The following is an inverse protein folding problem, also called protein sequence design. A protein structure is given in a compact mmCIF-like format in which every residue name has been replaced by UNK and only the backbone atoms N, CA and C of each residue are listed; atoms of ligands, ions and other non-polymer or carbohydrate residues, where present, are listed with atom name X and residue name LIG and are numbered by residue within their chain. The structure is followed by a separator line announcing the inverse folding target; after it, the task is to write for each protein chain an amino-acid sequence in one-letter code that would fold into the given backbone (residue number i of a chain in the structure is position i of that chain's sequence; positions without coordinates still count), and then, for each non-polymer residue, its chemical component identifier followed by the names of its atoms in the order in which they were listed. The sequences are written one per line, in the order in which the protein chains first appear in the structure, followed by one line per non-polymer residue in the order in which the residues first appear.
data_IF_634810655300
#
_entry.id   IF_634810655300
#
_cell.length_a   1.000
_cell.length_b   1.000
_cell.length_c   1.000
_cell.angle_alpha   90.00
_cell.angle_beta   90.00
_cell.angle_gamma   90.00
#
_symmetry.space_group_name_H-M   'P 1'
#
loop_
_entity.id
_entity.type
_entity.pdbx_description
1 polymer ?
#
# COMPACT_ATOMS: atom_id res chain seq x y z
N UNK A 1 11.59 -14.92 -19.67
CA UNK A 1 12.52 -13.97 -19.35
C UNK A 1 12.39 -12.94 -19.50
N UNK A 2 12.82 -11.80 -18.47
CA UNK A 2 12.09 -10.64 -17.82
C UNK A 2 12.69 -9.92 -19.54
N UNK A 3 12.36 -8.79 -19.63
CA UNK A 3 12.61 -7.83 -20.93
C UNK A 3 13.87 -6.49 -20.11
N UNK A 4 13.46 -6.47 -18.83
CA UNK A 4 14.33 -5.37 -17.70
C UNK A 4 14.51 -6.21 -16.38
N UNK A 5 13.59 -6.75 -15.90
CA UNK A 5 13.56 -7.47 -14.44
C UNK A 5 13.92 -6.32 -13.29
N UNK A 6 14.19 -6.63 -11.89
CA UNK A 6 14.18 -5.62 -11.08
C UNK A 6 14.72 -4.68 -11.55
N UNK A 7 16.22 -4.91 -10.93
CA UNK A 7 17.22 -3.81 -11.60
C UNK A 7 17.42 -3.40 -12.28
N UNK A 8 16.93 -3.59 -13.58
CA UNK A 8 17.22 -3.21 -14.66
C UNK A 8 16.16 -1.93 -14.77
N UNK A 9 14.70 -2.03 -14.50
CA UNK A 9 13.48 -1.14 -14.05
C UNK A 9 14.59 -0.43 -13.17
N UNK A 10 14.56 -0.65 -12.04
CA UNK A 10 15.12 0.48 -10.78
C UNK A 10 16.08 1.08 -11.35
N UNK A 11 17.52 0.43 -12.48
CA UNK A 11 18.01 1.43 -12.67
C UNK A 11 18.38 2.39 -13.66
N UNK A 12 16.81 2.09 -14.62
CA UNK A 12 16.53 2.83 -15.56
C UNK A 12 15.29 4.18 -14.93
N UNK A 13 15.13 3.69 -14.11
CA UNK A 13 14.70 5.10 -12.92
C UNK A 13 15.22 5.87 -12.25
N UNK A 14 16.32 5.26 -11.95
CA UNK A 14 17.54 6.07 -11.22
C UNK A 14 18.14 6.93 -12.39
N UNK A 15 18.17 6.65 -13.07
CA UNK A 15 18.97 7.31 -14.49
C UNK A 15 18.09 8.27 -14.72
N UNK A 16 16.85 8.16 -15.08
CA UNK A 16 16.15 9.58 -15.58
C UNK A 16 15.67 10.30 -14.23
N UNK A 17 15.70 9.74 -13.21
CA UNK A 17 15.65 10.82 -11.91
C UNK A 17 16.43 11.60 -11.86
N UNK A 18 18.19 11.25 -12.40
CA UNK A 18 19.43 11.60 -11.95
C UNK A 18 19.27 13.09 -13.28
N UNK A 19 19.01 12.63 -14.36
CA UNK A 19 18.81 13.61 -15.67
C UNK A 19 18.03 14.46 -15.43
N UNK A 20 17.04 14.04 -14.61
CA UNK A 20 16.11 15.52 -13.93
C UNK A 20 16.25 15.94 -12.59
N UNK A 21 17.29 15.87 -12.23
CA UNK A 21 18.04 16.59 -10.97
C UNK A 21 16.79 16.23 -9.80
N UNK A 22 15.98 14.73 -9.75
CA UNK A 22 15.31 14.75 -8.68
C UNK A 22 15.32 13.93 -7.69
N UNK A 23 16.88 13.69 -7.58
CA UNK A 23 17.18 12.77 -6.31
C UNK A 23 16.59 12.97 -4.91
N UNK A 24 16.75 14.51 -4.77
CA UNK A 24 15.91 14.83 -3.25
C UNK A 24 14.88 14.56 -3.39
N UNK A 25 13.79 14.20 -3.83
CA UNK A 25 12.52 13.93 -4.14
C UNK A 25 12.51 12.17 -3.58
N UNK A 26 13.55 11.84 -3.76
CA UNK A 26 13.20 9.79 -3.12
C UNK A 26 13.42 10.11 -1.41
N UNK A 27 13.90 10.99 -1.22
CA UNK A 27 13.92 11.62 0.50
C UNK A 27 12.25 11.47 0.72
N UNK A 28 11.96 10.55 1.34
CA UNK A 28 10.71 10.52 2.52
C UNK A 28 10.59 10.66 3.71
N UNK A 29 9.93 11.50 4.15
CA UNK A 29 9.41 11.19 5.95
C UNK A 29 10.14 12.90 6.55
N UNK A 30 9.21 12.68 7.75
CA UNK A 30 9.06 13.86 8.69
C UNK A 30 10.39 14.21 9.38
N UNK A 31 11.04 15.08 9.53
CA UNK A 31 11.96 15.83 10.78
C UNK A 31 13.56 15.23 10.46
N UNK A 32 13.46 14.36 10.58
CA UNK A 32 15.21 13.87 10.17
C UNK A 32 15.40 12.90 9.59
N UNK A 33 13.88 12.16 8.62
CA UNK A 33 14.03 10.73 7.84
C UNK A 33 14.28 9.92 7.95
N UNK A 34 14.32 9.35 9.44
CA UNK A 34 14.84 8.02 10.46
C UNK A 34 13.99 7.11 9.91
N UNK A 35 12.63 7.30 9.62
CA UNK A 35 11.60 6.28 10.05
C UNK A 35 11.60 5.47 8.99
N UNK A 36 12.16 5.76 7.75
CA UNK A 36 12.81 4.55 6.80
C UNK A 36 13.37 3.44 6.61
N UNK A 37 14.43 4.35 7.29
CA UNK A 37 15.95 3.46 7.79
C UNK A 37 15.36 2.41 8.90
N UNK A 38 14.60 2.77 10.09
CA UNK A 38 14.43 1.77 10.78
C UNK A 38 13.85 0.85 10.29
N UNK A 39 12.57 1.34 10.05
CA UNK A 39 11.78 0.35 9.24
C UNK A 39 12.45 -0.65 8.03
N UNK A 40 13.52 -0.53 7.50
CA UNK A 40 14.28 -1.10 6.78
C UNK A 40 15.42 -2.18 7.26
N UNK A 41 15.66 -1.29 8.50
CA UNK A 41 16.77 -2.25 9.32
C UNK A 41 16.03 -3.47 10.05
N UNK A 42 14.47 -3.28 10.72
CA UNK A 42 13.58 -4.30 11.15
C UNK A 42 13.75 -5.42 9.81
N UNK A 43 13.13 -4.86 8.74
CA UNK A 43 12.69 -6.03 7.82
C UNK A 43 14.18 -6.71 7.53
N UNK A 44 15.24 -6.47 7.57
CA UNK A 44 16.75 -6.81 7.04
C UNK A 44 17.11 -7.79 8.16
N UNK A 45 16.54 -7.53 9.60
CA UNK A 45 17.13 -8.70 10.97
C UNK A 45 16.01 -9.63 10.62
N UNK A 46 14.78 -9.74 9.60
CA UNK A 46 14.12 -11.44 9.73
C UNK A 46 14.72 -11.83 8.87
N UNK A 47 15.40 -13.11 8.66
CA UNK A 47 15.49 -14.00 7.66
C UNK A 47 14.58 -15.35 7.28
N UNK A 48 14.98 -16.74 6.89
CA UNK A 48 13.99 -17.17 6.33
C UNK A 48 14.70 -19.08 7.17
N UNK A 49 13.93 -19.48 7.41
CA UNK A 49 14.43 -21.37 7.35
C UNK A 49 14.33 -21.94 6.13
N UNK A 50 15.23 -22.12 5.03
CA UNK A 50 14.92 -23.31 3.60
C UNK A 50 14.34 -24.21 4.41
N UNK A 51 13.16 -24.69 3.46
CA UNK A 51 12.51 -26.24 3.63
C UNK A 51 11.97 -26.70 2.69
N UNK A 52 13.41 -27.47 1.59
CA UNK A 52 13.35 -27.37 0.38
C UNK A 52 12.57 -28.76 0.25
N UNK A 53 12.99 -29.97 0.83
CA UNK A 53 12.86 -31.27 0.84
C UNK A 53 11.77 -31.30 1.09
N UNK A 54 10.89 -32.02 -0.62
CA UNK A 54 9.36 -32.53 -0.77
C UNK A 54 8.41 -30.98 -0.65
N UNK A 55 9.24 -29.92 -1.26
CA UNK A 55 8.16 -28.56 -1.68
C UNK A 55 8.02 -28.47 -3.28
N UNK A 56 7.36 -28.04 -2.86
CA UNK A 56 6.67 -27.85 -4.54
C UNK A 56 6.10 -26.02 -4.88
N UNK A 57 6.27 -25.94 -6.50
CA UNK A 57 5.90 -24.56 -6.72
C UNK A 57 4.53 -23.63 -5.94
N UNK A 58 4.37 -22.94 -5.22
CA UNK A 58 3.67 -22.06 -4.39
C UNK A 58 2.44 -21.99 -5.17
N UNK A 59 1.52 -22.13 -4.34
CA UNK A 59 0.09 -21.26 -5.31
C UNK A 59 0.06 -19.69 -4.50
N UNK A 60 0.29 -18.86 -4.82
CA UNK A 60 0.22 -17.56 -4.29
C UNK A 60 -0.77 -16.84 -4.44
N UNK A 61 -2.08 -17.53 -5.06
CA UNK A 61 -3.61 -16.42 -5.36
C UNK A 61 -4.07 -16.68 -3.65
N UNK A 62 -5.21 -15.40 -3.83
CA UNK A 62 -5.68 -15.10 -2.25
C UNK A 62 -7.39 -14.49 -2.51
N UNK A 63 -7.83 -14.16 -1.49
CA UNK A 63 -9.07 -13.66 -1.78
C UNK A 63 -9.01 -12.29 -0.41
N UNK A 64 -9.12 -11.23 -0.79
CA UNK A 64 -8.94 -9.89 -0.15
C UNK A 64 -10.27 -8.99 -0.54
N UNK A 65 -10.83 -8.63 0.80
CA UNK A 65 -11.94 -7.97 0.25
C UNK A 65 -12.86 -8.38 -0.50
N UNK A 66 -12.99 -9.61 -0.78
CA UNK A 66 -14.41 -10.22 -1.67
C UNK A 66 -13.65 -10.43 -3.20
N UNK A 67 -12.18 -9.98 -3.36
CA UNK A 67 -11.96 -9.84 -4.35
C UNK A 67 -10.62 -11.36 -4.76
N UNK A 68 -10.88 -11.61 -5.69
CA UNK A 68 -10.08 -12.79 -5.74
C UNK A 68 -8.81 -12.54 -6.58
N UNK A 69 -7.57 -12.64 -5.92
CA UNK A 69 -6.59 -11.86 -6.37
C UNK A 69 -5.27 -12.85 -7.10
N UNK A 70 -4.72 -12.92 -7.98
CA UNK A 70 -3.41 -13.79 -8.35
C UNK A 70 -2.45 -13.95 -7.17
N UNK A 71 -2.18 -13.05 -6.62
CA UNK A 71 -1.24 -12.94 -4.93
C UNK A 71 -1.74 -11.95 -4.02
N UNK A 72 -1.13 -11.83 -3.13
CA UNK A 72 -1.22 -10.90 -2.25
C UNK A 72 -1.05 -9.67 -2.33
N UNK A 73 -0.45 -9.21 -3.49
CA UNK A 73 0.16 -8.36 -3.46
C UNK A 73 -0.89 -7.23 -4.39
N UNK A 74 -0.60 -6.06 -3.79
CA UNK A 74 -1.39 -4.89 -3.82
C UNK A 74 -0.85 -3.56 -4.09
N UNK A 75 -1.40 -2.50 -4.98
CA UNK A 75 -0.64 -1.07 -4.48
C UNK A 75 -0.95 -0.71 -3.49
N UNK A 76 -0.35 0.32 -2.79
CA UNK A 76 -0.54 1.29 -1.93
C UNK A 76 -1.71 2.30 -2.94
N UNK A 77 -1.40 3.54 -2.07
CA UNK A 77 -2.88 4.72 -2.38
C UNK A 77 -1.59 5.24 -3.81
N UNK A 78 -2.38 5.20 -4.86
CA UNK A 78 -2.10 6.44 -5.84
C UNK A 78 -2.61 7.95 -5.98
N UNK A 79 -1.39 8.94 -5.64
CA UNK A 79 -2.39 10.17 -5.65
C UNK A 79 -0.89 11.20 -6.61
N UNK A 80 -0.77 12.09 -6.59
CA UNK A 80 0.14 13.39 -7.04
C UNK A 80 0.94 12.98 -6.60
N UNK A 81 2.35 12.60 -6.88
CA UNK A 81 3.40 12.58 -6.14
C UNK A 81 4.65 13.37 -6.40
N UNK A 82 5.29 14.12 -5.78
CA UNK A 82 6.39 15.26 -6.48
C UNK A 82 6.89 14.65 -6.85
N UNK A 83 8.20 13.27 -6.97
CA UNK A 83 8.89 12.36 -7.59
C UNK A 83 8.05 12.24 -8.80
N UNK A 84 6.78 12.01 -9.52
CA UNK A 84 6.33 11.24 -10.64
C UNK A 84 6.30 12.46 -11.21
N UNK A 85 5.84 14.07 -10.63
CA UNK A 85 6.14 15.04 -11.46
C UNK A 85 6.86 16.04 -11.74
N UNK A 86 8.09 15.98 -11.13
CA UNK A 86 9.64 16.26 -11.27
C UNK A 86 10.00 14.86 -12.55
N UNK A 87 9.93 13.94 -12.55
CA UNK A 87 10.30 12.97 -13.63
C UNK A 87 9.34 12.38 -14.55
N UNK A 88 7.85 12.28 -14.67
CA UNK A 88 7.18 12.37 -15.76
C UNK A 88 6.44 13.27 -16.25
N UNK A 89 6.42 13.88 -16.89
CA UNK A 89 5.57 15.21 -17.26
C UNK A 89 4.22 14.88 -18.11
N UNK A 90 3.77 13.97 -18.34
CA UNK A 90 2.85 13.95 -18.74
C UNK A 90 2.19 13.39 -17.99
N UNK A 91 0.58 13.62 -17.66
CA UNK A 91 -0.58 13.68 -17.21
C UNK A 91 -1.35 13.05 -18.21
N UNK A 92 -2.63 11.69 -17.53
CA UNK A 92 -2.26 11.47 -16.45
C UNK A 92 -1.75 9.89 -16.15
N UNK A 93 -0.55 9.90 -15.58
CA UNK A 93 0.04 9.09 -15.23
C UNK A 93 -0.25 7.85 -14.25
N UNK A 94 -1.09 8.38 -13.31
CA UNK A 94 -2.45 7.48 -12.82
C UNK A 94 -3.45 6.56 -13.32
N UNK A 95 -3.61 7.22 -14.49
CA UNK A 95 -4.39 6.49 -15.56
C UNK A 95 -3.92 5.32 -16.36
N UNK A 96 -2.36 5.54 -16.85
CA UNK A 96 -1.61 4.93 -16.86
C UNK A 96 -1.30 3.38 -16.01
N UNK A 97 -1.20 3.82 -14.91
CA UNK A 97 -0.75 2.88 -14.07
C UNK A 97 -1.86 2.20 -13.55
N UNK A 98 -3.37 2.79 -13.47
CA UNK A 98 -4.15 2.14 -13.27
C UNK A 98 -4.50 1.11 -14.39
N UNK A 99 -4.32 1.08 -15.54
CA UNK A 99 -4.26 0.09 -16.66
C UNK A 99 -3.74 -0.85 -16.70
N UNK A 100 -1.96 -0.40 -16.08
CA UNK A 100 -1.12 -1.77 -15.63
C UNK A 100 -1.35 -2.66 -14.70
N UNK A 101 -2.41 -2.37 -13.79
CA UNK A 101 -2.80 -2.64 -12.24
C UNK A 101 -4.14 -3.55 -12.86
N UNK A 102 -4.74 -2.48 -13.64
CA UNK A 102 -5.90 -3.57 -14.47
C UNK A 102 -5.56 -4.75 -15.17
N UNK A 103 -4.42 -4.99 -16.04
CA UNK A 103 -4.15 -6.07 -16.85
C UNK A 103 -3.40 -6.88 -15.59
N UNK A 104 -2.98 -6.83 -14.75
CA UNK A 104 -2.36 -7.49 -13.35
C UNK A 104 -3.61 -8.16 -12.62
N UNK A 105 -4.40 -7.61 -12.61
CA UNK A 105 -5.84 -8.28 -11.97
C UNK A 105 -5.87 -8.07 -10.47
N UNK A 106 -4.75 -7.74 -10.06
CA UNK A 106 -4.79 -6.71 -8.29
C UNK A 106 -5.69 -5.39 -8.19
N UNK A 107 -5.64 -5.38 -6.73
CA UNK A 107 -6.19 -4.14 -5.93
C UNK A 107 -5.36 -3.10 -6.86
N UNK A 108 -6.00 -1.91 -6.87
CA UNK A 108 -5.96 -0.82 -6.86
C UNK A 108 -5.79 0.46 -5.43
N UNK A 109 -5.39 0.79 -4.28
CA UNK A 109 -5.76 2.10 -4.24
C UNK A 109 -5.48 3.30 -4.39
N UNK A 110 -6.03 4.19 -4.87
CA UNK A 110 -6.12 5.58 -5.43
C UNK A 110 -6.57 6.69 -4.26
N UNK A 111 -6.42 8.15 -4.95
CA UNK A 111 -6.99 9.09 -4.15
C UNK A 111 -7.28 10.09 -5.84
N UNK A 112 -7.64 10.25 -6.68
CA UNK A 112 -7.82 10.82 -7.30
C UNK A 112 -9.23 11.66 -7.76
N UNK A 113 -9.25 12.90 -8.76
CA UNK A 113 -10.59 13.15 -8.83
C UNK A 113 -11.64 12.78 -9.40
N UNK A 114 -12.79 12.96 -9.31
CA UNK A 114 -14.09 12.41 -9.49
C UNK A 114 -13.97 11.91 -11.42
N UNK A 115 -13.14 12.64 -12.11
CA UNK A 115 -13.68 12.52 -13.10
C UNK A 115 -12.72 11.50 -13.92
N UNK A 116 -11.01 11.09 -12.98
CA UNK A 116 -10.10 9.98 -13.59
C UNK A 116 -10.84 8.74 -12.52
N UNK A 117 -11.64 9.03 -11.57
CA UNK A 117 -12.07 7.80 -11.01
C UNK A 117 -12.76 7.07 -12.09
N UNK A 118 -14.14 7.47 -12.71
CA UNK A 118 -14.84 7.00 -13.53
C UNK A 118 -14.01 6.20 -14.81
N UNK A 119 -12.83 7.47 -15.46
CA UNK A 119 -12.15 6.59 -16.61
C UNK A 119 -11.43 5.08 -16.01
N UNK A 120 -11.41 5.33 -14.80
CA UNK A 120 -10.37 4.45 -14.02
C UNK A 120 -11.26 3.06 -13.76
N UNK A 121 -12.35 2.83 -13.06
CA UNK A 121 -13.31 1.85 -12.89
C UNK A 121 -14.36 1.42 -14.24
N UNK A 122 -13.78 2.26 -14.86
CA UNK A 122 -14.58 1.56 -16.44
C UNK A 122 -13.50 0.79 -17.12
N UNK A 123 -12.15 0.37 -16.51
CA UNK A 123 -11.30 0.12 -17.32
C UNK A 123 -11.68 -1.66 -16.72
N UNK A 124 -11.76 -2.77 -18.02
CA UNK A 124 -11.82 -3.74 -17.65
C UNK A 124 -10.60 -4.55 -17.06
N UNK A 125 -11.21 -5.37 -15.91
CA UNK A 125 -10.57 -6.00 -14.70
C UNK A 125 -9.89 -4.77 -13.60
N UNK A 126 -10.10 -3.88 -13.91
CA UNK A 126 -10.05 -2.93 -12.69
C UNK A 126 -10.99 -3.12 -11.17
N UNK A 127 -10.36 -2.71 -10.11
CA UNK A 127 -10.87 -3.55 -8.65
C UNK A 127 -9.82 -1.73 -8.28
N UNK A 128 -10.62 -0.98 -8.10
CA UNK A 128 -10.21 0.23 -7.16
C UNK A 128 -10.76 0.85 -6.01
N UNK A 129 -9.98 0.44 -5.18
CA UNK A 129 -9.83 1.15 -3.65
C UNK A 129 -10.17 3.11 -3.75
N UNK A 130 -11.17 3.53 -3.26
CA UNK A 130 -10.87 4.92 -3.07
C UNK A 130 -10.38 5.30 -1.65
N UNK A 131 -9.49 5.69 -1.91
CA UNK A 131 -9.07 6.39 -0.57
C UNK A 131 -9.11 7.68 -0.13
N UNK A 132 -9.83 8.21 0.87
CA UNK A 132 -10.11 9.79 1.29
C UNK A 132 -8.86 9.99 2.15
N UNK A 133 -7.92 10.91 1.73
CA UNK A 133 -7.24 11.84 2.43
C UNK A 133 -7.62 13.27 2.55
N UNK A 134 -7.00 13.51 3.62
CA UNK A 134 -7.01 15.00 4.26
C UNK A 134 -6.97 16.64 3.10
N UNK A 135 -6.62 16.10 2.12
CA UNK A 135 -6.63 17.06 1.12
C UNK A 135 -7.52 17.75 0.41
N UNK A 136 -8.41 17.30 -0.19
CA UNK A 136 -9.71 17.76 -0.26
C UNK A 136 -10.77 18.83 0.23
N UNK A 137 -10.26 20.36 -0.01
CA UNK A 137 -10.69 21.24 0.57
C UNK A 137 -11.31 22.44 0.32
N UNK A 138 -12.13 22.11 -0.95
CA UNK A 138 -12.39 23.40 -1.63
C UNK A 138 -14.12 23.32 -1.25
N UNK A 139 -15.06 22.51 -0.97
CA UNK A 139 -16.17 22.87 -0.80
C UNK A 139 -16.92 22.20 -0.05
N UNK A 140 -17.51 22.69 0.87
CA UNK A 140 -18.81 22.54 1.67
C UNK A 140 -17.90 22.19 3.13
N UNK A 141 -18.63 22.06 4.55
CA UNK A 141 -18.61 21.23 5.14
C UNK A 141 -17.58 20.05 5.03
N UNK A 142 -16.67 20.00 6.10
CA UNK A 142 -15.58 18.82 6.07
C UNK A 142 -15.97 17.74 5.68
N UNK A 143 -17.15 17.09 6.69
CA UNK A 143 -17.93 15.97 6.91
C UNK A 143 -18.83 15.64 5.45
N UNK A 144 -19.27 16.20 5.26
CA UNK A 144 -20.33 16.18 3.64
C UNK A 144 -19.58 15.95 2.61
N UNK A 145 -18.49 16.58 2.28
CA UNK A 145 -16.99 16.25 1.36
C UNK A 145 -16.80 14.77 1.25
N UNK A 146 -16.61 14.32 2.75
CA UNK A 146 -16.25 12.92 3.04
C UNK A 146 -17.37 12.18 2.66
N UNK A 147 -18.38 12.77 3.09
CA UNK A 147 -18.99 11.72 2.43
C UNK A 147 -19.92 11.42 0.96
N UNK A 148 -19.69 12.95 0.41
CA UNK A 148 -19.92 12.90 -1.12
C UNK A 148 -18.90 12.08 -1.72
N UNK A 149 -17.75 11.96 -1.08
CA UNK A 149 -16.76 11.45 -2.34
C UNK A 149 -16.59 9.90 -1.79
N UNK A 150 -16.92 9.01 0.04
CA UNK A 150 -17.54 7.88 -0.20
C UNK A 150 -18.71 7.77 -1.43
N UNK A 151 -19.53 8.08 -1.04
CA UNK A 151 -20.69 8.15 -1.77
C UNK A 151 -20.84 7.87 -3.77
N UNK A 152 -20.11 9.04 -3.71
CA UNK A 152 -19.63 9.19 -5.85
C UNK A 152 -18.54 7.63 -5.80
N UNK A 153 -17.69 7.87 -5.21
CA UNK A 153 -17.13 6.94 -5.50
C UNK A 153 -17.47 5.43 -5.37
N UNK A 154 -18.74 5.06 -4.74
CA UNK A 154 -19.13 3.61 -4.85
C UNK A 154 -20.49 3.84 -6.05
N UNK A 155 -20.82 4.59 -6.27
CA UNK A 155 -21.98 4.90 -6.85
C UNK A 155 -21.05 4.70 -8.66
N UNK A 156 -19.84 5.12 -8.48
CA UNK A 156 -19.05 4.78 -9.96
C UNK A 156 -18.34 3.66 -9.89
N UNK A 157 -18.72 2.68 -9.10
CA UNK A 157 -18.33 1.13 -8.81
C UNK A 157 -17.04 1.35 -8.79
N UNK A 158 -16.14 1.53 -7.97
CA UNK A 158 -15.11 1.47 -6.37
C UNK A 158 -15.40 -0.13 -6.09
N UNK A 159 -14.45 -0.58 -5.47
CA UNK A 159 -14.65 -2.13 -4.98
C UNK A 159 -14.35 -2.31 -3.27
N UNK A 160 -13.91 -0.87 -3.04
CA UNK A 160 -13.91 -0.60 -1.49
C UNK A 160 -13.88 1.16 -1.36
N UNK A 161 -13.60 1.59 0.00
CA UNK A 161 -13.38 3.07 0.10
C UNK A 161 -12.70 2.82 1.41
N UNK A 162 -11.59 3.34 1.85
CA UNK A 162 -10.64 3.82 2.42
C UNK A 162 -10.41 5.17 3.35
N UNK A 163 -9.99 5.12 4.44
CA UNK A 163 -9.53 6.15 4.73
C UNK A 163 -7.97 6.28 5.13
N UNK A 164 -7.37 7.44 4.76
CA UNK A 164 -6.03 7.58 5.21
C UNK A 164 -5.86 8.09 6.50
N UNK A 165 -5.85 7.97 7.73
CA UNK A 165 -5.57 8.89 8.54
C UNK A 165 -4.26 9.28 9.07
N UNK A 166 -2.84 8.78 8.41
CA UNK A 166 -1.88 9.48 8.33
C UNK A 166 -2.02 11.23 7.55
N UNK A 167 -2.94 11.04 6.34
CA UNK A 167 -2.93 12.25 5.30
C UNK A 167 -3.50 13.13 6.44
N UNK A 168 -4.40 13.06 6.99
CA UNK A 168 -4.98 14.40 8.02
C UNK A 168 -4.42 15.31 8.79
N UNK A 169 -3.06 14.66 9.20
CA UNK A 169 -2.15 15.26 10.26
C UNK A 169 -1.50 16.23 9.14
N UNK A 170 -1.14 15.90 7.72
CA UNK A 170 -0.48 16.44 7.02
C UNK A 170 0.73 15.53 6.63
N UNK A 171 1.25 16.23 5.73
CA UNK A 171 2.39 14.71 5.48
C UNK A 171 3.64 16.09 5.41
N UNK A 172 5.26 15.31 5.96
CA UNK A 172 6.27 16.39 6.26
C UNK A 172 7.27 15.73 5.28
N UNK A 173 7.99 16.09 5.03
CA UNK A 173 9.08 16.13 4.09
C UNK A 173 10.42 16.34 4.54
N UNK A 174 11.27 15.77 5.68
CA UNK A 174 12.29 17.29 6.35
C UNK A 174 11.66 17.87 7.26
N UNK A 175 11.76 19.43 6.70
CA UNK A 175 11.16 20.58 7.47
C UNK A 175 10.25 21.06 7.04
N UNK A 176 10.19 20.43 5.56
CA UNK A 176 8.89 21.32 4.60
C UNK A 176 7.76 20.21 5.01
N UNK A 177 6.44 21.38 4.84
CA UNK A 177 5.17 21.19 4.64
C UNK A 177 4.71 21.14 3.31
N UNK A 178 4.56 19.65 2.35
CA UNK A 178 5.00 19.85 0.54
C UNK A 178 3.36 19.64 0.75
N UNK A 179 2.70 19.42 1.67
CA UNK A 179 1.03 19.77 1.56
C UNK A 179 0.25 20.14 2.61
N UNK A 180 -0.46 21.28 3.08
CA UNK A 180 -0.85 22.24 3.95
C UNK A 180 -1.95 21.08 3.97
N UNK A 181 -2.51 20.65 5.14
CA UNK A 181 -3.68 19.99 5.58
C UNK A 181 -4.83 21.18 6.01
N UNK A 182 -6.10 21.11 5.72
CA UNK A 182 -6.57 22.02 5.99
C UNK A 182 -7.92 21.29 7.10
N UNK A 183 -8.28 19.63 7.32
CA UNK A 183 -8.54 19.04 7.87
C UNK A 183 -8.35 18.99 9.41
N UNK A 184 -7.27 18.33 9.82
CA UNK A 184 -7.01 17.92 11.42
C UNK A 184 -7.32 16.34 11.76
N UNK A 185 -7.16 15.93 12.29
CA UNK A 185 -7.74 15.04 12.80
C UNK A 185 -9.21 14.22 13.12
N UNK A 186 -9.82 13.16 12.76
CA UNK A 186 -11.06 12.74 12.77
C UNK A 186 -11.31 12.37 13.92
N UNK A 187 -12.52 12.18 14.48
CA UNK A 187 -13.38 11.75 15.78
C UNK A 187 -13.10 10.41 15.40
N UNK A 188 -13.95 9.22 16.15
CA UNK A 188 -14.49 8.01 15.89
C UNK A 188 -16.24 8.06 15.63
N UNK A 189 -16.57 9.16 16.15
CA UNK A 189 -18.16 9.44 15.39
C UNK A 189 -18.01 9.97 14.09
N UNK A 190 -17.01 10.36 13.67
CA UNK A 190 -17.25 10.97 12.24
C UNK A 190 -16.82 9.54 11.30
N UNK A 191 -15.37 8.78 11.60
CA UNK A 191 -14.79 7.69 11.35
C UNK A 191 -15.98 6.63 11.12
N UNK A 192 -17.18 6.64 12.18
CA UNK A 192 -18.40 5.53 12.14
C UNK A 192 -19.49 6.00 11.05
N UNK A 193 -19.72 7.71 10.97
CA UNK A 193 -20.46 7.95 9.83
C UNK A 193 -19.71 8.13 8.58
N UNK A 194 -18.64 7.84 8.70
CA UNK A 194 -18.22 7.39 6.95
C UNK A 194 -18.22 5.93 6.71
N UNK A 195 -18.17 5.01 7.86
CA UNK A 195 -18.36 3.77 7.50
C UNK A 195 -20.00 3.80 7.03
N UNK A 196 -20.84 4.23 7.64
CA UNK A 196 -21.99 4.26 7.75
C UNK A 196 -22.80 4.58 6.41
N UNK A 197 -21.76 5.18 5.33
CA UNK A 197 -21.95 5.92 4.37
C UNK A 197 -21.92 5.47 2.99
N UNK A 198 -21.62 3.99 3.19
CA UNK A 198 -20.63 3.09 2.37
C UNK A 198 -21.24 1.59 2.50
N UNK A 199 -21.80 0.71 1.91
CA UNK A 199 -22.49 -0.35 1.40
C UNK A 199 -21.01 -1.06 1.32
N UNK A 200 -19.69 -0.72 0.76
CA UNK A 200 -18.79 -1.50 0.17
C UNK A 200 -17.98 -1.89 1.69
N UNK A 201 -16.84 -2.54 1.72
CA UNK A 201 -15.62 -2.86 2.36
C UNK A 201 -15.33 -1.27 2.56
N UNK A 202 -15.06 -1.61 4.02
CA UNK A 202 -14.31 0.05 4.58
C UNK A 202 -13.38 0.15 5.11
N UNK A 203 -12.19 0.14 4.86
CA UNK A 203 -10.61 -0.12 4.98
C UNK A 203 -9.94 1.23 5.97
N UNK A 204 -9.26 1.41 6.57
CA UNK A 204 -8.93 2.64 7.40
C UNK A 204 -7.42 1.85 7.50
N UNK A 205 -6.40 2.80 7.13
CA UNK A 205 -4.62 2.68 6.77
C UNK A 205 -4.33 4.44 8.25
N UNK A 206 -3.30 3.36 8.37
CA UNK A 206 -2.25 4.48 9.03
C UNK A 206 -2.37 3.66 10.58
N UNK A 207 -3.22 2.58 10.39
CA UNK A 207 -3.17 1.81 11.94
C UNK A 207 -1.54 1.54 12.40
N UNK A 208 -1.23 1.90 13.57
CA UNK A 208 0.06 2.06 13.95
C UNK A 208 0.11 1.33 15.10
N UNK A 209 -1.08 0.61 15.84
CA UNK A 209 -1.34 0.17 17.48
C UNK A 209 -2.47 -0.50 17.58
N UNK A 210 -2.32 -1.40 18.58
CA UNK A 210 -3.59 -2.42 18.69
C UNK A 210 -4.49 -1.50 19.85
N UNK A 211 -4.08 -0.44 19.82
CA UNK A 211 -5.36 0.46 20.87
C UNK A 211 -6.29 1.25 19.21
N UNK A 212 -5.41 1.68 18.79
CA UNK A 212 -6.22 2.66 17.43
C UNK A 212 -6.80 1.01 16.72
N UNK A 213 -6.20 -0.30 16.44
CA UNK A 213 -6.83 -1.25 15.56
C UNK A 213 -8.42 -1.91 16.65
N UNK A 214 -8.03 -1.87 18.09
CA UNK A 214 -9.61 -2.16 18.51
C UNK A 214 -10.73 -0.91 18.29
N UNK A 215 -10.13 0.37 18.28
CA UNK A 215 -11.28 1.54 18.19
C UNK A 215 -12.04 1.19 16.80
N UNK A 216 -10.98 0.68 15.86
CA UNK A 216 -11.33 0.67 13.93
C UNK A 216 -12.38 -0.58 13.89
N UNK A 217 -11.66 -1.78 14.77
CA UNK A 217 -12.45 -3.44 14.69
C UNK A 217 -13.94 -3.01 15.27
N UNK A 218 -13.99 -2.66 16.86
CA UNK A 218 -15.05 -2.49 17.40
C UNK A 218 -16.14 -1.41 17.40
N UNK A 219 -14.98 -0.10 17.55
CA UNK A 219 -16.22 1.06 17.07
C UNK A 219 -16.88 1.78 15.94
N UNK A 220 -15.91 1.41 15.22
CA UNK A 220 -16.14 1.92 13.67
C UNK A 220 -16.97 0.95 13.22
N UNK A 221 -16.56 -0.29 12.92
CA UNK A 221 -16.55 -1.29 12.34
C UNK A 221 -15.79 -1.49 10.68
N UNK A 222 -14.62 -1.35 10.79
CA UNK A 222 -13.68 -1.43 9.91
C UNK A 222 -13.97 -2.95 9.62
N UNK A 223 -13.98 -2.93 7.95
CA UNK A 223 -13.35 -4.53 7.35
C UNK A 223 -11.98 -4.64 7.06
N UNK A 224 -11.41 -3.52 7.22
CA UNK A 224 -10.01 -3.76 6.95
C UNK A 224 -9.04 -2.64 7.38
N UNK A 225 -7.84 -3.31 7.71
CA UNK A 225 -6.64 -2.10 8.56
C UNK A 225 -5.45 -2.31 7.57
N UNK A 226 -4.96 -0.81 7.12
CA UNK A 226 -3.48 -0.89 6.61
C UNK A 226 -3.01 -0.48 7.97
N UNK A 227 -1.59 -1.15 7.80
CA UNK A 227 -0.73 -1.00 9.43
C UNK A 227 0.39 -0.73 8.43
N UNK A 228 0.59 0.75 8.63
CA UNK A 228 1.87 1.59 7.85
C UNK A 228 1.66 3.02 8.48
N UNK A 229 2.58 3.66 8.25
CA UNK A 229 2.94 4.98 8.69
C UNK A 229 3.16 6.16 7.26
N UNK A 230 2.93 6.03 6.33
CA UNK A 230 3.21 6.79 5.26
C UNK A 230 4.48 7.03 5.53
N UNK A 231 5.70 6.46 5.46
CA UNK A 231 7.03 6.62 5.11
C UNK A 231 7.85 7.67 5.89
N UNK A 232 6.81 7.77 7.18
CA UNK A 232 7.38 8.40 7.92
C UNK A 232 6.99 10.07 7.85
N UNK A 233 5.89 10.20 7.10
CA UNK A 233 5.63 11.60 6.61
C UNK A 233 4.65 12.68 7.62
N UNK A 234 3.89 11.69 8.00
CA UNK A 234 3.11 12.14 9.71
C UNK A 234 3.68 12.07 10.20
N UNK A 235 4.88 11.09 11.22
CA UNK A 235 5.45 11.02 12.24
C UNK A 235 6.98 10.39 11.71
N UNK A 236 8.12 10.94 12.59
CA UNK A 236 9.41 10.07 12.51
C UNK A 236 9.44 9.34 13.63
N UNK A 237 10.25 8.50 13.56
CA UNK A 237 10.11 7.49 14.77
C UNK A 237 9.32 6.93 15.25
N UNK A 238 8.46 6.25 14.24
CA UNK A 238 7.46 5.43 14.54
C UNK A 238 8.08 3.96 14.39
N UNK A 239 7.10 3.17 15.40
CA UNK A 239 7.74 1.61 15.52
C UNK A 239 7.52 0.95 14.13
N UNK A 240 8.47 -0.10 13.81
CA UNK A 240 8.40 -0.68 12.28
C UNK A 240 7.06 -1.28 11.90
N UNK A 241 6.41 -1.13 10.76
CA UNK A 241 5.33 -1.77 10.52
C UNK A 241 5.59 -3.26 10.60
N UNK A 242 6.58 -4.04 10.69
CA UNK A 242 7.00 -5.27 11.51
C UNK A 242 7.11 -5.78 12.39
N UNK A 243 6.86 -4.86 13.35
CA UNK A 243 7.49 -4.71 14.99
C UNK A 243 5.26 -4.95 15.56
N UNK A 244 4.80 -3.73 14.76
CA UNK A 244 3.64 -4.11 15.21
C UNK A 244 2.40 -4.67 14.84
N UNK A 245 2.60 -5.35 13.45
CA UNK A 245 1.93 -6.37 12.65
C UNK A 245 1.20 -7.48 13.48
N UNK A 246 1.85 -8.53 14.19
CA UNK A 246 2.12 -9.57 14.77
C UNK A 246 0.95 -9.06 16.16
N UNK A 247 1.49 -7.96 16.76
CA UNK A 247 0.53 -7.41 17.78
C UNK A 247 -0.96 -7.16 17.47
N UNK A 248 -1.01 -6.50 16.46
CA UNK A 248 -2.61 -6.45 15.82
C UNK A 248 -3.54 -7.57 15.95
N UNK A 249 -2.21 -8.77 15.13
CA UNK A 249 -3.11 -9.93 14.09
C UNK A 249 -3.20 -11.26 15.44
N UNK A 250 -2.19 -10.90 16.69
CA UNK A 250 -2.70 -11.55 17.94
C UNK A 250 -3.70 -11.39 18.78
N UNK A 251 -4.41 -9.88 18.56
CA UNK A 251 -5.51 -9.67 19.22
C UNK A 251 -6.62 -9.68 18.27
N UNK A 252 -6.04 -9.47 16.87
CA UNK A 252 -7.87 -9.61 15.95
C UNK A 252 -7.50 -11.04 15.19
N UNK A 253 -7.53 -12.13 15.46
CA UNK A 253 -7.02 -13.05 14.59
C UNK A 253 -7.79 -13.36 12.97
N UNK A 254 -9.06 -12.69 13.18
CA UNK A 254 -10.25 -12.73 12.01
C UNK A 254 -10.26 -11.32 10.75
N UNK A 255 -8.99 -9.97 11.78
CA UNK A 255 -9.33 -9.47 11.04
C UNK A 255 -8.59 -9.14 9.44
N UNK A 256 -9.23 -8.47 8.21
CA UNK A 256 -7.93 -8.38 7.26
C UNK A 256 -7.06 -7.26 7.37
N UNK A 257 -5.65 -7.70 7.88
CA UNK A 257 -4.31 -6.95 7.83
C UNK A 257 -3.64 -6.34 6.50
N UNK A 258 -3.52 -5.40 6.02
CA UNK A 258 -2.95 -4.92 4.71
C UNK A 258 -1.82 -4.50 5.41
N UNK A 259 -0.56 -4.99 5.23
CA UNK A 259 0.53 -4.79 5.57
C UNK A 259 1.68 -3.06 4.59
N UNK A 260 1.46 -2.02 5.16
CA UNK A 260 2.13 -0.93 4.12
C UNK A 260 3.30 -0.29 4.54
N UNK A 261 4.27 0.34 3.26
CA UNK A 261 5.54 1.07 3.89
C UNK A 261 6.03 0.33 4.04
N UNK A 262 7.44 0.40 2.81
CA UNK A 262 9.01 -0.12 2.75
C UNK A 262 8.67 -0.98 2.48
N UNK A 263 8.21 -1.61 1.27
CA UNK A 263 8.47 -3.26 0.95
C UNK A 263 8.44 -3.10 -0.31
N UNK A 264 9.60 -3.97 -0.58
CA UNK A 264 10.58 -3.51 -2.04
C UNK A 264 10.28 -5.13 -2.56
N UNK A 265 10.60 -5.74 -2.35
CA UNK A 265 10.70 -7.40 -2.81
C UNK A 265 9.73 -8.14 -2.39
N UNK A 266 9.36 -9.69 -3.31
CA UNK A 266 8.83 -10.71 -2.94
C UNK A 266 9.51 -11.37 -1.56
N UNK A 267 10.32 -10.87 -0.89
CA UNK A 267 10.77 -11.23 0.34
C UNK A 267 10.40 -10.42 1.59
N UNK A 268 10.34 -9.00 1.15
CA UNK A 268 9.44 -8.69 2.41
C UNK A 268 7.91 -8.85 2.02
N UNK A 269 7.96 -9.46 1.11
CA UNK A 269 5.58 -10.07 1.47
C UNK A 269 5.88 -10.85 1.99
N UNK A 270 6.24 -11.83 1.92
CA UNK A 270 6.74 -13.07 2.70
C UNK A 270 6.79 -12.78 4.15
N UNK A 271 7.72 -12.20 4.50
CA UNK A 271 7.79 -11.42 6.00
C UNK A 271 6.86 -11.24 6.78
N UNK A 272 6.01 -9.97 5.59
CA UNK A 272 5.03 -9.93 6.23
C UNK A 272 4.07 -10.46 6.31
N UNK A 273 3.52 -11.98 5.69
CA UNK A 273 2.38 -12.39 5.06
C UNK A 273 2.89 -13.73 6.64
N UNK A 274 3.99 -14.31 7.13
CA UNK A 274 4.58 -15.09 7.68
C UNK A 274 3.99 -14.21 8.84
N UNK A 275 3.90 -13.04 9.19
CA UNK A 275 3.90 -12.14 10.63
C UNK A 275 2.19 -11.95 10.24
N UNK A 276 1.52 -12.44 9.96
CA UNK A 276 0.03 -12.20 10.09
C UNK A 276 -0.52 -11.30 8.99
N UNK A 277 -0.20 -9.96 7.98
CA UNK A 277 -0.64 -9.67 6.93
C UNK A 277 -1.68 -10.68 5.97
N UNK A 278 -2.44 -10.05 5.28
CA UNK A 278 -3.30 -11.04 4.38
C UNK A 278 -2.71 -10.33 3.27
N UNK A 279 -2.43 -9.09 2.79
CA UNK A 279 -2.10 -8.32 1.64
C UNK A 279 -0.99 -7.39 2.63
N UNK A 280 0.00 -7.30 1.07
CA UNK A 280 1.05 -6.14 1.46
C UNK A 280 1.04 -4.83 0.36
N UNK A 281 0.69 -4.28 0.64
CA UNK A 281 0.29 -2.89 -0.58
C UNK A 281 1.68 -2.39 -0.71
N UNK A 282 2.27 -2.26 -2.15
CA UNK A 282 3.43 -1.79 -2.39
C UNK A 282 3.24 -0.52 -3.05
N UNK A 283 4.31 0.67 -3.16
CA UNK A 283 4.32 1.76 -3.94
C UNK A 283 5.65 2.26 -4.79
N UNK A 284 6.35 1.54 -3.81
CA UNK A 284 8.10 1.89 -4.37
C UNK A 284 8.25 1.64 -5.29
N UNK A 285 7.96 0.13 -5.57
CA UNK A 285 8.56 -0.71 -6.60
C UNK A 285 7.96 -0.18 -8.36
N UNK A 286 6.51 0.24 -7.91
CA UNK A 286 5.56 0.77 -8.64
C UNK A 286 6.06 1.79 -9.54
N UNK A 287 6.42 2.88 -8.73
CA UNK A 287 6.36 4.14 -9.10
C UNK A 287 7.86 4.02 -9.85
N UNK A 288 9.10 3.55 -8.96
CA UNK A 288 10.15 3.12 -10.33
C UNK A 288 10.02 2.56 -11.27
N UNK A 289 9.34 1.29 -11.35
CA UNK A 289 9.27 0.86 -12.72
C UNK A 289 8.52 1.60 -13.38
N UNK A 290 7.20 2.66 -13.39
CA UNK A 290 6.70 3.63 -14.13
C UNK A 290 7.72 4.56 -14.52
N UNK A 291 8.07 5.19 -13.68
CA UNK A 291 9.47 6.31 -14.01
C UNK A 291 10.75 5.04 -14.99
N UNK A 292 10.48 4.06 -14.89
CA UNK A 292 11.69 3.49 -15.93
C UNK A 292 11.18 3.10 -16.74
N UNK A 293 10.38 2.29 -17.21
CA UNK A 293 9.51 1.79 -18.61
C UNK A 293 7.90 1.84 -18.79
N UNK A 294 7.51 2.62 -17.90
CA UNK A 294 6.14 3.29 -18.32
C UNK A 294 5.01 2.01 -17.44
N UNK A 295 4.03 1.57 -18.12
CA UNK A 295 2.73 1.32 -17.58
C UNK A 295 4.03 0.01 -18.36
N UNK A 296 4.46 -0.62 -19.33
CA UNK A 296 4.84 -2.20 -18.97
C UNK A 296 5.71 -2.34 -17.70
N UNK A 297 6.64 -1.31 -17.52
CA UNK A 297 7.34 -1.51 -16.18
C UNK A 297 6.58 -1.79 -14.82
N UNK A 298 5.48 -1.60 -14.89
CA UNK A 298 4.55 -1.82 -13.76
C UNK A 298 4.03 -2.90 -13.90
N UNK A 299 3.52 -3.82 -15.43
CA UNK A 299 3.35 -4.87 -15.54
C UNK A 299 4.42 -6.02 -15.17
N UNK A 300 5.80 -6.07 -15.28
CA UNK A 300 6.30 -6.74 -15.24
C UNK A 300 7.12 -6.47 -14.13
N UNK A 301 7.02 -5.73 -13.38
CA UNK A 301 7.75 -5.19 -11.87
C UNK A 301 6.46 -6.16 -10.79
N UNK A 302 5.40 -6.12 -10.96
CA UNK A 302 3.97 -7.12 -10.39
C UNK A 302 4.27 -8.45 -10.87
N UNK A 303 4.93 -8.91 -11.89
CA UNK A 303 5.30 -10.41 -12.37
C UNK A 303 6.33 -11.24 -11.51
N UNK A 304 7.51 -9.36 -11.64
CA UNK A 304 8.84 -10.16 -11.08
C UNK A 304 8.61 -10.26 -9.62
N UNK A 305 7.70 -9.14 -8.76
CA UNK A 305 7.51 -9.67 -7.30
C UNK A 305 6.48 -10.79 -7.01
N UNK A 306 5.50 -11.13 -8.02
CA UNK A 306 4.97 -12.66 -7.68
C UNK A 306 5.84 -13.83 -7.94
N UNK A 307 6.75 -13.51 -9.08
CA UNK A 307 7.83 -14.70 -8.65
C UNK A 307 8.74 -15.12 -7.82
N UNK A 308 8.97 -13.82 -7.30
CA UNK A 308 10.16 -13.84 -6.41
C UNK A 308 9.47 -14.50 -4.77
N UNK A 309 7.87 -14.01 -4.57
CA UNK A 309 7.09 -14.56 -3.74
C UNK A 309 6.68 -16.17 -3.69
N UNK A 310 6.37 -16.37 -4.75
CA UNK A 310 6.45 -17.58 -5.04
C UNK A 310 7.79 -18.82 -4.49
N UNK A 311 8.90 -17.92 -5.33
CA UNK A 311 10.29 -18.68 -5.38
C UNK A 311 10.27 -18.80 -3.92
N UNK A 312 10.23 -17.80 -2.90
CA UNK A 312 10.58 -17.94 -1.60
C UNK A 312 9.70 -18.55 -0.54
N UNK A 313 8.06 -18.72 -0.79
CA UNK A 313 7.38 -19.31 -0.46
C UNK A 313 7.75 -20.81 -0.43
N UNK A 314 8.14 -21.32 -2.01
CA UNK A 314 8.50 -22.72 -2.49
C UNK A 314 9.57 -23.38 -1.47
N UNK A 315 10.62 -22.63 -1.25
CA UNK A 315 12.11 -22.62 -0.81
C UNK A 315 12.12 -22.87 0.44
N UNK A 316 10.50 -22.21 1.43
CA UNK A 316 10.59 -22.57 2.55
C UNK A 316 9.00 -23.34 2.96
N UNK A 317 8.71 -24.13 2.18
CA UNK A 317 8.21 -25.23 2.27
C UNK A 317 6.69 -24.77 2.03
N UNK A 318 6.73 -23.49 2.26
CA UNK A 318 5.31 -22.96 2.25
C UNK A 318 4.44 -23.17 1.03
N UNK A 319 3.21 -24.17 0.88
CA UNK A 319 2.44 -24.56 -0.59
C UNK A 319 1.59 -23.31 -0.73
N UNK A 320 0.84 -22.84 -0.35
CA UNK A 320 0.11 -21.23 -0.53
C UNK A 320 -0.28 -20.48 0.56
N UNK A 321 -0.77 -19.48 0.62
CA UNK A 321 -1.08 -18.19 1.57
C UNK A 321 -1.70 -18.92 2.68
N UNK A 322 -2.43 -19.74 3.10
CA UNK A 322 -3.17 -20.26 4.56
C UNK A 322 -1.99 -20.92 5.24
N UNK A 323 -0.80 -21.91 4.58
CA UNK A 323 0.13 -22.44 4.89
C UNK A 323 1.34 -21.90 5.36
N UNK A 324 1.64 -21.02 5.09
CA UNK A 324 2.36 -19.97 6.14
C UNK A 324 2.31 -19.58 7.18
N UNK A 325 3.62 -20.34 7.78
CA UNK A 325 4.22 -20.83 8.79
C UNK A 325 5.24 -19.80 9.80
N UNK A 326 4.73 -18.93 10.64
CA UNK A 326 5.87 -18.25 11.26
C UNK A 326 6.94 -18.41 11.84
N UNK A 327 7.08 -20.12 11.93
CA UNK A 327 8.62 -20.82 12.24
C UNK A 327 9.69 -20.81 11.15
N UNK A 328 9.52 -20.31 9.90
CA UNK A 328 10.11 -20.30 8.77
C UNK A 328 10.94 -18.79 9.48
N UNK A 329 10.40 -17.36 9.82
CA UNK A 329 11.02 -16.47 10.27
C UNK A 329 11.81 -16.78 11.50
N UNK A 330 13.52 -16.09 11.91
CA UNK A 330 14.48 -16.02 12.22
C UNK A 330 14.35 -14.50 12.54
N UNK A 331 14.84 -13.97 13.93
CA UNK A 331 15.14 -12.84 14.11
C UNK A 331 16.71 -12.42 14.44
N UNK A 332 17.38 -12.07 13.71
CA UNK A 332 18.82 -11.52 13.74
C UNK A 332 18.82 -10.69 15.23
N UNK A 333 19.90 -11.17 16.02
CA UNK A 333 20.28 -10.27 16.99
C UNK A 333 20.68 -8.55 17.03
#
# INVERSE_FOLDING_TARGET
MWKYGYSGLVNQAMTRIREKGAEHKLNLGAETQTQNRLNREYMDKITFEMRVLGSDWADISTEILGQKLPSPIITCQWCEYRLMEATVKSQPYITDVARAISQVNTLLQLTVEPQYMQEIVDMPGNRSISIITGYETARGSEDELVEFTIRDSEERGAVGIGIDMNCFYGEKVGDEWPYQVAQGPKTVAQLRRYREATSLPFLINGVMSVQDAKICMEEIGADALGVGHNFGEAIDYAEPVLKVLPEIREQFPDATLIADTGFMRGSDVLKALALGADAVAMLEPFMLAYIGAGSEGVVEMYQVLCDELRRNMSLTGCKDIPSIDPSILHFLQ
#
